data_IF_266039447261
#
_entry.id   IF_266039447261
#
_cell.length_a   1.000
_cell.length_b   1.000
_cell.length_c   1.000
_cell.angle_alpha   90.00
_cell.angle_beta   90.00
_cell.angle_gamma   90.00
#
_symmetry.space_group_name_H-M   'P 1'
#
loop_
_entity.id
_entity.type
_entity.pdbx_description
1 polymer ?
#
# COMPACT_ATOMS: atom_id res chain seq x y z
N UNK A 1 -35.68 0.77 29.29
CA UNK A 1 -35.89 0.13 27.90
C UNK A 1 -35.07 1.08 26.63
N UNK A 2 -35.74 2.42 26.48
CA UNK A 2 -35.10 3.17 25.73
C UNK A 2 -33.97 3.02 25.80
N UNK A 3 -33.29 3.85 27.28
CA UNK A 3 -31.95 4.22 27.41
C UNK A 3 -30.69 3.35 27.10
N UNK A 4 -31.07 1.89 26.77
CA UNK A 4 -30.14 1.16 26.57
C UNK A 4 -30.53 1.05 25.00
N UNK A 5 -30.97 1.04 24.16
CA UNK A 5 -31.04 1.21 22.80
C UNK A 5 -30.19 2.12 21.68
N UNK A 6 -30.53 3.23 22.58
CA UNK A 6 -29.88 4.57 22.08
C UNK A 6 -28.24 4.35 22.52
N UNK A 7 -27.50 3.79 23.52
CA UNK A 7 -26.49 3.30 23.66
C UNK A 7 -25.97 2.26 22.85
N UNK A 8 -26.28 1.37 22.54
CA UNK A 8 -26.67 0.24 21.59
C UNK A 8 -25.97 0.67 20.25
N UNK A 9 -27.30 2.21 19.80
CA UNK A 9 -26.84 2.15 18.57
C UNK A 9 -25.57 3.25 18.30
N UNK A 10 -25.13 4.03 19.25
CA UNK A 10 -23.94 4.71 19.06
C UNK A 10 -22.55 4.43 19.53
N UNK A 11 -22.60 2.66 20.02
CA UNK A 11 -21.81 1.60 19.64
C UNK A 11 -20.97 1.09 19.11
N UNK A 12 -22.44 0.81 17.97
CA UNK A 12 -22.63 0.34 17.03
C UNK A 12 -22.20 0.84 15.78
N UNK A 13 -22.56 2.44 15.75
CA UNK A 13 -21.93 3.32 14.55
C UNK A 13 -20.62 3.75 15.16
N UNK A 14 -19.76 3.56 15.93
CA UNK A 14 -18.33 3.90 16.29
C UNK A 14 -17.29 2.82 16.05
N UNK A 15 -18.18 1.64 15.36
CA UNK A 15 -17.17 0.33 15.43
C UNK A 15 -16.51 0.25 13.92
N UNK A 16 -16.69 0.75 12.77
CA UNK A 16 -16.02 0.99 11.99
C UNK A 16 -14.83 2.41 11.64
N UNK A 17 -15.45 3.27 12.47
CA UNK A 17 -14.46 4.34 13.04
C UNK A 17 -13.13 4.04 13.04
N UNK A 18 -12.29 5.58 12.71
CA UNK A 18 -10.61 5.35 12.94
C UNK A 18 -10.45 5.43 14.51
N UNK A 19 -9.65 4.31 14.49
CA UNK A 19 -9.07 4.29 16.34
C UNK A 19 -8.27 4.74 16.15
N UNK A 20 -8.17 5.82 17.64
CA UNK A 20 -6.57 6.65 18.01
C UNK A 20 -5.23 5.40 17.72
N UNK A 21 -4.52 5.42 17.31
CA UNK A 21 -3.01 5.49 16.92
C UNK A 21 -3.35 4.44 15.82
N UNK A 22 -4.48 4.13 15.02
CA UNK A 22 -4.16 2.88 13.80
C UNK A 22 -2.99 3.00 12.91
N UNK A 23 -2.35 1.97 12.80
CA UNK A 23 -1.54 2.03 11.69
C UNK A 23 -2.11 1.51 10.56
N UNK A 24 -3.17 0.66 10.29
CA UNK A 24 -3.61 -0.11 8.85
C UNK A 24 -4.99 0.12 8.37
N UNK A 25 -5.82 -0.37 7.77
CA UNK A 25 -7.12 0.13 6.72
C UNK A 25 -8.24 -0.51 8.15
N UNK A 26 -9.30 0.66 8.07
CA UNK A 26 -10.50 -0.19 8.94
C UNK A 26 -10.68 -1.57 8.26
N UNK A 27 -11.81 -1.70 9.36
CA UNK A 27 -12.16 -3.06 9.20
C UNK A 27 -13.11 -3.30 7.72
N UNK A 28 -12.68 -4.08 6.97
CA UNK A 28 -13.59 -4.18 6.04
C UNK A 28 -15.15 -4.73 6.15
N UNK A 29 -15.92 -3.52 6.07
CA UNK A 29 -17.47 -3.90 5.51
C UNK A 29 -18.05 -4.34 4.02
N UNK A 30 -17.24 -4.66 3.04
CA UNK A 30 -17.61 -5.32 1.88
C UNK A 30 -16.42 -6.24 1.48
N UNK A 31 -17.23 -7.56 0.57
CA UNK A 31 -16.37 -8.21 -0.34
C UNK A 31 -14.79 -7.39 -1.00
N UNK A 32 -15.60 -5.90 -1.40
CA UNK A 32 -14.23 -5.63 -2.48
C UNK A 32 -13.42 -4.81 -1.48
N UNK A 33 -13.62 -4.29 -0.23
CA UNK A 33 -12.59 -3.73 0.45
C UNK A 33 -11.85 -5.08 1.28
N UNK A 34 -12.28 -6.38 1.56
CA UNK A 34 -11.17 -6.87 2.33
C UNK A 34 -10.55 -7.26 0.86
N UNK A 35 -10.63 -7.59 -0.64
CA UNK A 35 -9.92 -7.39 -1.61
C UNK A 35 -8.96 -6.31 -2.09
N UNK A 36 -8.89 -4.94 -1.70
CA UNK A 36 -8.10 -4.28 -1.22
C UNK A 36 -7.02 -4.07 -0.37
N UNK A 37 -7.54 -4.70 0.69
CA UNK A 37 -6.79 -5.36 1.88
C UNK A 37 -5.58 -6.13 1.67
N UNK A 38 -6.24 -7.41 0.90
CA UNK A 38 -5.04 -8.48 0.57
C UNK A 38 -4.66 -7.98 -0.52
N UNK A 39 -4.67 -7.51 -1.73
CA UNK A 39 -3.96 -6.49 -2.65
C UNK A 39 -2.88 -5.45 -1.80
N UNK A 40 -3.47 -4.79 -1.03
CA UNK A 40 -2.17 -3.76 -0.29
C UNK A 40 -1.36 -4.58 0.99
N UNK A 41 -1.53 -6.14 1.18
CA UNK A 41 -0.63 -7.03 1.86
C UNK A 41 -0.05 -7.57 0.79
N UNK A 42 0.01 -7.69 -0.70
CA UNK A 42 0.52 -8.40 -1.66
C UNK A 42 1.67 -7.43 -1.79
N UNK A 43 0.99 -6.00 -2.41
CA UNK A 43 2.26 -4.87 -2.83
C UNK A 43 2.99 -4.84 -1.94
N UNK A 44 2.95 -4.49 -0.80
CA UNK A 44 3.78 -3.85 0.25
C UNK A 44 4.75 -5.02 0.70
N UNK A 45 4.25 -6.48 -0.15
CA UNK A 45 5.88 -7.25 0.30
C UNK A 45 6.88 -6.68 -0.12
N UNK A 46 6.94 -6.30 -1.80
CA UNK A 46 7.88 -6.12 -2.51
C UNK A 46 8.55 -4.45 -2.11
N UNK A 47 7.83 -3.74 -1.48
CA UNK A 47 8.77 -2.30 -1.24
C UNK A 47 9.31 -2.00 -0.07
N UNK A 48 8.82 -3.19 0.98
CA UNK A 48 9.44 -3.64 2.22
C UNK A 48 11.38 -4.65 2.12
N UNK A 49 11.07 -5.55 1.31
CA UNK A 49 12.03 -6.14 0.78
C UNK A 49 13.37 -5.18 -0.35
N UNK A 50 12.97 -4.22 -1.03
CA UNK A 50 13.44 -3.33 -2.07
C UNK A 50 14.45 -2.52 -0.86
N UNK A 51 13.51 -1.88 0.12
CA UNK A 51 14.29 -0.91 1.43
C UNK A 51 15.20 -1.70 1.80
N UNK A 52 14.75 -2.44 2.61
CA UNK A 52 16.23 -3.39 3.09
C UNK A 52 17.09 -3.60 2.52
N UNK A 53 17.03 -3.97 1.08
CA UNK A 53 18.01 -4.18 0.25
C UNK A 53 19.16 -3.11 0.01
N UNK A 54 18.17 -2.08 -0.29
CA UNK A 54 19.15 -0.26 -0.27
C UNK A 54 19.27 -0.01 0.79
N UNK A 55 18.59 0.06 1.80
CA UNK A 55 19.13 0.28 3.54
C UNK A 55 20.85 -0.72 3.87
N UNK A 56 20.59 -1.53 3.32
CA UNK A 56 22.21 -2.52 3.64
C UNK A 56 23.00 -2.35 2.81
N UNK A 57 22.86 -1.61 1.73
CA UNK A 57 23.38 -1.54 0.63
C UNK A 57 24.49 -0.10 0.83
N UNK A 58 23.81 0.58 1.79
CA UNK A 58 23.66 1.61 1.37
C UNK A 58 24.61 1.51 3.09
N UNK A 59 24.75 1.35 4.60
CA UNK A 59 25.01 0.79 5.20
C UNK A 59 26.55 0.60 5.57
N UNK A 60 26.63 -1.04 4.35
CA UNK A 60 27.66 -1.44 3.98
C UNK A 60 28.55 -0.54 3.03
N UNK A 61 28.10 0.43 2.04
CA UNK A 61 28.88 1.51 1.60
C UNK A 61 29.57 2.68 2.61
N UNK A 62 28.87 2.95 3.40
CA UNK A 62 29.43 3.57 4.39
C UNK A 62 30.13 3.48 4.95
N UNK A 63 29.91 2.56 5.45
CA UNK A 63 30.81 1.52 6.48
C UNK A 63 32.45 1.34 5.88
N UNK A 64 32.19 0.60 4.29
CA UNK A 64 33.88 -0.15 3.51
C UNK A 64 34.50 1.74 3.17
N UNK A 65 33.72 2.57 2.61
CA UNK A 65 34.20 3.76 1.89
C UNK A 65 34.71 4.94 3.32
N UNK A 66 34.18 4.53 4.85
CA UNK A 66 34.81 5.49 5.25
C UNK A 66 36.22 5.77 5.41
N UNK A 67 36.69 6.82 5.95
CA UNK A 67 37.91 7.59 5.72
C UNK A 67 38.95 6.66 6.41
N UNK A 68 38.72 6.67 7.49
CA UNK A 68 39.57 5.51 8.47
C UNK A 68 40.03 4.20 7.61
N UNK A 69 39.01 3.59 6.73
CA UNK A 69 39.45 2.75 6.41
C UNK A 69 40.08 2.44 5.01
N UNK A 70 39.29 3.09 3.86
CA UNK A 70 39.40 3.71 2.69
C UNK A 70 39.51 5.23 2.21
N UNK A 71 41.06 6.02 2.70
CA UNK A 71 42.02 7.00 2.59
C UNK A 71 41.62 7.48 1.21
N UNK A 72 42.01 6.84 0.39
CA UNK A 72 42.56 7.69 -1.49
C UNK A 72 40.87 6.43 -1.58
N UNK A 73 40.46 7.69 -2.79
CA UNK A 73 38.96 7.35 -3.53
C UNK A 73 39.47 6.91 -4.69
N UNK A 74 38.24 6.12 -5.62
CA UNK A 74 38.52 5.46 -6.44
C UNK A 74 38.06 6.52 -7.44
N UNK A 75 38.45 6.50 -8.54
CA UNK A 75 37.83 7.40 -9.99
C UNK A 75 37.81 6.88 -10.82
N UNK A 76 36.50 6.15 -10.81
CA UNK A 76 35.73 5.11 -11.73
C UNK A 76 34.21 6.31 -12.01
N UNK A 77 34.46 6.26 -13.32
CA UNK A 77 32.98 7.58 -13.39
C UNK A 77 32.08 6.61 -14.24
N UNK A 78 32.51 5.82 -15.03
CA UNK A 78 31.14 5.08 -15.78
C UNK A 78 31.53 3.54 -15.68
N UNK A 79 30.47 3.14 -15.69
CA UNK A 79 29.73 1.69 -15.06
C UNK A 79 28.80 0.92 -16.28
N UNK A 80 28.46 1.10 -17.42
CA UNK A 80 27.64 1.05 -18.62
C UNK A 80 26.87 -0.62 -18.08
N UNK A 81 27.79 -1.44 -17.28
CA UNK A 81 26.95 -3.19 -16.88
C UNK A 81 25.93 -2.64 -15.44
N UNK A 82 26.65 -1.82 -14.91
CA UNK A 82 25.52 -1.36 -13.66
C UNK A 82 24.43 -0.48 -13.82
N UNK A 83 24.90 0.40 -14.87
CA UNK A 83 23.60 1.17 -15.17
C UNK A 83 22.45 0.32 -16.16
N UNK A 84 22.72 -0.56 -16.84
CA UNK A 84 21.87 -1.71 -17.60
C UNK A 84 21.20 -2.88 -15.91
N UNK A 85 22.41 -3.05 -15.16
CA UNK A 85 21.76 -3.85 -14.16
C UNK A 85 20.47 -3.20 -13.24
N UNK A 86 20.50 -2.11 -12.98
CA UNK A 86 19.97 -1.37 -12.09
C UNK A 86 18.67 -0.33 -12.92
N UNK A 87 18.44 -0.68 -13.90
CA UNK A 87 17.46 -0.06 -15.11
C UNK A 87 16.39 -1.60 -15.48
N UNK A 88 16.95 -2.62 -15.30
CA UNK A 88 16.09 -3.73 -15.98
C UNK A 88 15.79 -4.49 -14.71
N UNK A 89 16.20 -4.22 -13.65
CA UNK A 89 16.11 -5.14 -12.30
C UNK A 89 14.83 -4.11 -12.07
N UNK A 90 15.08 -3.33 -11.91
CA UNK A 90 13.68 -2.20 -10.87
C UNK A 90 12.67 -2.47 -12.43
N UNK A 91 12.61 -2.58 -13.58
CA UNK A 91 11.30 -2.29 -14.44
C UNK A 91 10.56 -3.77 -14.12
N UNK A 92 11.40 -4.91 -13.72
CA UNK A 92 10.73 -6.35 -13.52
C UNK A 92 9.69 -6.31 -12.51
N UNK A 93 10.55 -5.80 -11.96
CA UNK A 93 9.64 -5.66 -9.72
C UNK A 93 7.67 -5.71 -10.36
N UNK A 94 7.56 -3.99 -10.89
CA UNK A 94 6.43 -3.77 -11.17
C UNK A 94 5.58 -4.52 -12.13
N UNK A 95 6.05 -5.10 -12.94
CA UNK A 95 5.64 -6.08 -13.66
C UNK A 95 4.82 -7.12 -13.60
N UNK A 96 5.32 -7.63 -11.92
CA UNK A 96 5.09 -9.28 -10.96
C UNK A 96 3.65 -8.23 -10.08
N UNK A 97 3.93 -6.86 -9.97
CA UNK A 97 3.23 -6.21 -8.88
C UNK A 97 1.62 -6.35 -10.05
N UNK A 98 1.90 -5.87 -11.25
CA UNK A 98 0.55 -5.57 -11.96
C UNK A 98 -0.40 -6.70 -12.45
N UNK A 99 0.29 -8.05 -12.13
CA UNK A 99 -0.86 -9.51 -12.11
C UNK A 99 -1.83 -9.56 -11.00
N UNK A 100 -1.58 -9.68 -10.06
CA UNK A 100 -2.34 -9.83 -9.14
C UNK A 100 -3.25 -8.72 -8.97
N UNK A 101 -2.86 -7.14 -9.47
CA UNK A 101 -3.70 -6.15 -9.13
C UNK A 101 -4.89 -6.39 -10.40
N UNK A 102 -4.82 -6.64 -11.75
CA UNK A 102 -5.77 -6.87 -12.19
C UNK A 102 -6.98 -7.50 -11.91
N UNK A 103 -7.24 -8.51 -10.66
CA UNK A 103 -8.51 -9.42 -10.55
C UNK A 103 -9.51 -8.54 -9.82
N UNK A 104 -8.36 -7.95 -8.68
CA UNK A 104 -9.64 -7.00 -7.71
C UNK A 104 -10.10 -5.63 -8.87
N UNK A 105 -9.23 -5.51 -9.95
CA UNK A 105 -9.77 -4.03 -10.60
C UNK A 105 -10.94 -4.41 -11.57
N UNK A 106 -11.09 -5.79 -12.04
CA UNK A 106 -11.91 -6.02 -12.77
C UNK A 106 -13.32 -6.17 -12.30
N UNK A 107 -13.09 -6.89 -10.95
CA UNK A 107 -14.37 -7.23 -10.18
C UNK A 107 -14.78 -5.99 -9.51
N UNK A 108 -13.97 -4.78 -9.68
CA UNK A 108 -14.92 -3.56 -9.42
C UNK A 108 -15.67 -3.02 -9.98
N UNK A 109 -15.38 -3.56 -11.78
CA UNK A 109 -15.99 -2.50 -12.65
C UNK A 109 -17.47 -4.03 -13.22
N UNK A 110 -17.10 -4.86 -12.95
CA UNK A 110 -18.24 -5.76 -12.75
C UNK A 110 -19.41 -5.07 -11.79
N UNK A 111 -20.11 -4.46 -12.20
CA UNK A 111 -21.67 -3.86 -11.64
C UNK A 111 -22.74 -4.81 -12.17
N UNK A 112 -22.71 -6.14 -11.47
CA UNK A 112 -23.58 -7.48 -12.06
C UNK A 112 -23.86 -7.75 -10.72
N UNK A 113 -24.95 -7.23 -10.01
CA UNK A 113 -25.96 -7.98 -9.60
C UNK A 113 -27.33 -6.97 -9.06
N UNK A 114 -28.55 -7.47 -9.99
CA UNK A 114 -29.48 -6.66 -10.22
C UNK A 114 -30.17 -5.90 -8.63
N UNK A 115 -29.60 -4.77 -8.34
CA UNK A 115 -29.45 -4.53 -7.05
C UNK A 115 -30.57 -4.38 -6.28
N UNK A 116 -30.97 -5.06 -5.13
CA UNK A 116 -32.34 -4.88 -4.03
C UNK A 116 -32.89 -3.86 -4.11
N UNK A 117 -31.41 -2.70 -3.94
CA UNK A 117 -31.69 -1.34 -3.39
C UNK A 117 -31.34 -0.10 -4.09
N UNK A 118 -32.04 0.65 -4.61
CA UNK A 118 -31.02 1.76 -5.37
C UNK A 118 -31.29 3.33 -4.37
N UNK A 119 -30.31 3.86 -4.33
CA UNK A 119 -30.33 5.06 -3.54
C UNK A 119 -29.66 6.29 -4.37
N UNK A 120 -29.88 7.47 -4.54
CA UNK A 120 -29.38 8.65 -4.90
C UNK A 120 -29.06 9.19 -4.53
N UNK A 121 -27.71 9.57 -4.06
CA UNK A 121 -27.09 10.97 -3.63
C UNK A 121 -26.54 11.47 -4.20
N UNK A 122 -27.29 13.18 -4.13
CA UNK A 122 -26.59 14.13 -4.85
C UNK A 122 -26.07 14.78 -3.93
N UNK A 123 -24.57 15.17 -3.99
CA UNK A 123 -23.47 16.11 -3.26
C UNK A 123 -23.66 17.80 -3.54
N UNK A 124 -24.04 18.33 -2.68
CA UNK A 124 -23.90 20.29 -2.80
C UNK A 124 -22.58 20.57 -2.20
N UNK A 125 -22.23 21.86 -2.88
CA UNK A 125 -21.33 22.39 -2.06
C UNK A 125 -21.63 22.64 -0.26
N UNK A 126 -21.30 21.89 0.52
CA UNK A 126 -20.91 21.64 2.38
C UNK A 126 -22.51 22.14 2.56
N UNK A 127 -23.16 20.90 2.26
CA UNK A 127 -24.75 20.43 2.37
C UNK A 127 -24.93 21.88 2.66
N UNK A 128 -25.56 21.94 1.66
CA UNK A 128 -26.97 23.14 1.35
C UNK A 128 -27.52 23.05 0.17
#
# INVERSE_FOLDING_TARGET
MIVRRWHYILTIASRDAAEPWQLGSQDAATPMMQGIIYLHHDIFFFPIIISVLVSRMLVRALRHFHYRINPIPQRIVHGTTTEIIRTIFPSIIPMFIAIPSFAPLYSMDEVVVNPAITTKAIGHQWYR
#
